data_IF_304876170379
#
_entry.id   IF_304876170379
#
_cell.length_a   1.000
_cell.length_b   1.000
_cell.length_c   1.000
_cell.angle_alpha   90.00
_cell.angle_beta   90.00
_cell.angle_gamma   90.00
#
_symmetry.space_group_name_H-M   'P 1'
#
loop_
_entity.id
_entity.type
_entity.pdbx_description
1 polymer ?
#
# COMPACT_ATOMS: atom_id res chain seq x y z
N UNK A 1 1.87 6.49 18.19
CA UNK A 1 0.54 5.90 17.32
C UNK A 1 -0.26 6.64 17.47
N UNK A 2 -0.41 6.84 16.22
CA UNK A 2 -1.62 7.33 15.54
C UNK A 2 -2.50 6.99 15.15
N UNK A 3 -3.62 5.43 15.83
CA UNK A 3 -3.80 4.80 15.60
C UNK A 3 -5.30 5.49 15.65
N UNK A 4 -6.49 5.33 14.04
CA UNK A 4 -7.42 5.15 15.12
C UNK A 4 -8.38 5.72 14.04
N UNK A 5 -8.48 6.61 12.95
CA UNK A 5 -9.18 7.36 12.22
C UNK A 5 -9.54 7.14 10.88
N UNK A 6 -9.09 6.42 9.95
CA UNK A 6 -9.35 5.52 8.59
C UNK A 6 -9.54 3.90 9.14
N UNK A 7 -10.15 3.40 8.67
CA UNK A 7 -10.67 1.76 9.21
C UNK A 7 -9.94 0.92 8.77
N UNK A 8 -8.81 1.03 8.89
CA UNK A 8 -7.45 -0.21 8.41
C UNK A 8 -6.39 0.79 9.55
N UNK A 9 -5.61 -0.72 9.92
CA UNK A 9 -4.50 -0.62 10.34
C UNK A 9 -2.91 -0.20 9.83
N UNK A 10 -2.48 0.02 10.55
CA UNK A 10 -0.78 0.30 9.47
C UNK A 10 -0.23 -1.28 9.48
N UNK A 11 -0.55 -2.31 9.94
CA UNK A 11 -0.37 -3.60 9.27
C UNK A 11 -1.60 -4.41 8.46
N UNK A 12 -2.53 -3.84 8.65
CA UNK A 12 -3.45 -4.44 7.57
C UNK A 12 -3.09 -3.35 5.93
N UNK A 13 -2.66 -2.30 5.90
CA UNK A 13 -2.29 -1.55 5.00
C UNK A 13 -1.14 -2.66 4.38
N UNK A 14 -0.11 -2.56 5.25
CA UNK A 14 1.17 -3.40 4.72
C UNK A 14 0.73 -4.40 4.37
N UNK A 15 -0.40 -5.26 4.71
CA UNK A 15 -0.93 -6.41 4.15
C UNK A 15 -1.61 -6.79 3.03
N UNK A 16 -2.57 -5.22 3.11
CA UNK A 16 -3.17 -4.92 1.43
C UNK A 16 -1.79 -4.41 0.14
N UNK A 17 -0.82 -3.93 0.62
CA UNK A 17 0.26 -3.50 0.32
C UNK A 17 0.83 -4.65 -0.60
N UNK A 18 1.46 -5.51 0.41
CA UNK A 18 1.87 -6.64 -0.16
C UNK A 18 0.50 -7.48 -1.34
N UNK A 19 -0.81 -7.84 -1.08
CA UNK A 19 -1.39 -8.50 -1.77
C UNK A 19 -1.89 -7.53 -2.94
N UNK A 20 -1.63 -6.53 -3.27
CA UNK A 20 -1.50 -5.51 -4.10
C UNK A 20 -0.30 -5.67 -5.32
N UNK A 21 0.66 -6.36 -4.88
CA UNK A 21 2.18 -7.04 -5.38
C UNK A 21 1.82 -8.64 -5.58
N UNK A 22 1.37 -9.07 -5.22
CA UNK A 22 0.63 -10.79 -5.65
C UNK A 22 -0.95 -10.67 -6.36
N UNK A 23 -1.64 -9.85 -6.29
CA UNK A 23 -3.02 -10.35 -6.23
C UNK A 23 -3.66 -9.15 -6.52
N UNK A 24 -4.86 -8.78 -7.23
CA UNK A 24 -5.30 -7.44 -7.92
C UNK A 24 -6.25 -7.47 -6.29
N UNK A 25 -5.98 -6.37 -6.12
CA UNK A 25 -6.76 -5.47 -4.58
C UNK A 25 -8.32 -5.01 -5.34
N UNK A 26 -9.55 -5.47 -4.35
CA UNK A 26 -11.00 -5.10 -4.52
C UNK A 26 -10.81 -3.47 -4.32
N UNK A 27 -11.71 -2.87 -5.31
CA UNK A 27 -11.63 -1.91 -5.39
C UNK A 27 -11.72 -0.52 -4.42
N UNK A 28 -12.95 -1.64 -3.51
CA UNK A 28 -13.41 -0.99 -2.11
C UNK A 28 -12.15 -1.23 -1.30
N UNK A 29 -10.97 -1.74 -1.37
CA UNK A 29 -9.67 -2.01 -0.66
C UNK A 29 -8.73 -0.98 -0.94
N UNK A 30 -8.39 -1.14 -2.37
CA UNK A 30 -7.92 0.14 -2.73
C UNK A 30 -8.10 1.38 -2.26
N UNK A 31 -9.69 1.75 -2.59
CA UNK A 31 -9.58 3.08 -1.94
C UNK A 31 -9.49 3.15 -0.43
N UNK A 32 -9.68 2.30 0.88
CA UNK A 32 -9.13 2.48 1.80
C UNK A 32 -7.77 2.62 2.16
N UNK A 33 -7.16 1.75 1.21
CA UNK A 33 -6.00 1.59 1.37
C UNK A 33 -5.36 3.30 0.86
N UNK A 34 -5.78 4.22 -0.15
CA UNK A 34 -5.30 5.35 -0.28
C UNK A 34 -5.70 6.20 0.82
N UNK A 35 -6.93 5.97 1.70
CA UNK A 35 -6.98 7.28 2.11
C UNK A 35 -5.92 6.45 3.30
N UNK A 36 -5.74 5.55 3.77
CA UNK A 36 -4.91 5.10 4.70
C UNK A 36 -3.50 6.10 4.66
N UNK A 37 -2.92 5.84 3.49
CA UNK A 37 -2.00 6.33 2.96
C UNK A 37 -1.53 7.67 2.66
N UNK A 38 -2.64 8.40 2.51
CA UNK A 38 -2.45 10.61 2.60
C UNK A 38 -2.64 10.72 4.19
N UNK A 39 -3.43 10.04 5.22
CA UNK A 39 -3.04 10.61 6.50
C UNK A 39 -1.71 9.65 7.27
N UNK A 40 -1.12 8.57 6.93
CA UNK A 40 -0.22 8.10 7.68
C UNK A 40 1.24 7.86 6.61
N UNK A 41 2.09 8.92 6.92
CA UNK A 41 3.59 9.44 5.95
C UNK A 41 4.19 7.82 5.93
N UNK A 42 4.21 7.37 7.00
CA UNK A 42 5.14 6.09 7.29
C UNK A 42 4.32 4.93 6.55
N UNK A 43 3.16 4.54 5.92
CA UNK A 43 2.79 3.36 5.03
C UNK A 43 3.20 4.18 3.91
N UNK A 44 2.05 5.71 3.63
CA UNK A 44 3.01 6.21 2.19
C UNK A 44 4.05 5.98 2.05
N UNK A 45 5.20 6.15 2.87
CA UNK A 45 6.99 6.20 2.27
C UNK A 45 7.02 4.56 1.84
N UNK A 46 6.83 3.74 2.71
CA UNK A 46 6.51 1.90 2.21
C UNK A 46 5.95 2.04 0.87
N UNK A 47 4.91 2.12 0.49
CA UNK A 47 4.18 2.42 -0.61
C UNK A 47 4.97 2.66 -2.00
N UNK A 48 5.83 3.81 -1.15
CA UNK A 48 6.46 4.22 -2.91
C UNK A 48 7.79 3.39 -3.23
N UNK A 49 8.61 2.93 -2.29
CA UNK A 49 9.61 1.72 -2.10
C UNK A 49 9.05 0.70 -3.05
N UNK A 50 7.76 0.10 -2.52
CA UNK A 50 7.09 -1.06 -3.32
C UNK A 50 7.02 -0.73 -4.92
N UNK A 51 6.43 0.29 -4.91
CA UNK A 51 6.28 1.03 -6.27
C UNK A 51 7.05 1.06 -7.19
N UNK A 52 8.46 1.53 -6.35
CA UNK A 52 9.91 1.56 -7.05
C UNK A 52 10.98 0.40 -7.52
N UNK A 53 10.59 -0.68 -6.57
CA UNK A 53 10.64 -2.12 -6.90
C UNK A 53 10.00 -2.68 -8.05
N UNK A 54 8.60 -2.17 -8.00
CA UNK A 54 7.62 -3.25 -8.71
C UNK A 54 8.55 -2.67 -10.53
N UNK A 55 8.53 -1.33 -10.11
CA UNK A 55 8.91 -0.49 -11.21
C UNK A 55 10.42 -0.65 -12.11
N UNK A 56 11.50 -1.54 -10.96
CA UNK A 56 12.32 -1.84 -11.53
C UNK A 56 12.26 -2.76 -11.99
N UNK A 57 11.24 -4.02 -11.77
CA UNK A 57 11.52 -5.69 -11.55
C UNK A 57 10.73 -5.37 -13.12
N UNK A 58 9.77 -5.08 -13.16
CA UNK A 58 8.98 -4.66 -14.48
C UNK A 58 10.15 -4.01 -15.62
N UNK A 59 10.50 -3.10 -15.47
CA UNK A 59 11.91 -3.03 -16.46
C UNK A 59 13.18 -3.82 -16.79
N UNK A 60 13.46 -4.34 -16.10
CA UNK A 60 14.29 -5.70 -15.90
C UNK A 60 13.84 -6.74 -16.55
N UNK A 61 12.55 -7.22 -16.38
CA UNK A 61 11.93 -8.15 -16.95
C UNK A 61 11.37 -8.13 -18.54
N UNK A 62 12.20 -6.87 -19.38
CA UNK A 62 11.71 -7.02 -20.23
C UNK A 62 12.82 -6.94 -20.90
#
# INVERSE_FOLDING_TARGET
MIFGWIRITCRQAQVLLSERQDRGLGPLEVVRLRLHLTVCDFCSRVARHFRFLSDAIRRIGT
#
